data_IF_050505732117
#
_entry.id   IF_050505732117
#
_cell.length_a   1.000
_cell.length_b   1.000
_cell.length_c   1.000
_cell.angle_alpha   90.00
_cell.angle_beta   90.00
_cell.angle_gamma   90.00
#
_symmetry.space_group_name_H-M   'P 1'
#
loop_
_entity.id
_entity.type
_entity.pdbx_description
1 polymer ?
#
# COMPACT_ATOMS: atom_id res chain seq x y z
N UNK A 1 -16.09 10.40 -32.12
CA UNK A 1 -16.04 8.67 -32.40
C UNK A 1 -15.73 9.00 -30.53
N UNK A 2 -16.94 8.45 -29.84
CA UNK A 2 -16.87 8.97 -28.24
C UNK A 2 -16.18 7.40 -27.46
N UNK A 3 -15.71 8.10 -26.58
CA UNK A 3 -14.55 6.71 -25.18
C UNK A 3 -15.46 6.40 -25.10
N UNK A 4 -15.61 5.20 -25.11
CA UNK A 4 -16.36 3.67 -24.47
C UNK A 4 -16.08 3.49 -23.06
N UNK A 5 -17.07 3.40 -22.69
CA UNK A 5 -17.33 2.98 -21.04
C UNK A 5 -15.72 2.45 -20.30
N UNK A 6 -15.54 2.37 -19.43
CA UNK A 6 -14.36 1.49 -18.72
C UNK A 6 -15.51 0.41 -17.84
N UNK A 7 -15.01 -0.67 -17.97
CA UNK A 7 -15.30 -1.87 -17.67
C UNK A 7 -15.62 -1.79 -16.48
N UNK A 8 -16.61 -1.61 -15.77
CA UNK A 8 -16.68 -2.16 -13.73
C UNK A 8 -15.96 -3.48 -13.98
N UNK A 9 -15.24 -3.22 -12.77
CA UNK A 9 -14.67 -4.91 -12.62
C UNK A 9 -16.85 -5.60 -11.60
N UNK A 10 -16.86 -6.60 -11.97
CA UNK A 10 -17.94 -7.68 -11.79
C UNK A 10 -17.50 -7.79 -10.34
N UNK A 11 -18.58 -7.91 -8.99
CA UNK A 11 -18.50 -8.69 -8.30
C UNK A 11 -17.54 -9.92 -8.21
N UNK A 12 -16.83 -10.24 -7.49
CA UNK A 12 -16.24 -11.68 -7.62
C UNK A 12 -17.20 -12.52 -6.65
N UNK A 13 -18.09 -14.22 -7.18
CA UNK A 13 -18.53 -14.64 -6.57
C UNK A 13 -17.86 -15.12 -5.14
N UNK A 14 -18.53 -15.32 -4.25
CA UNK A 14 -17.79 -15.37 -3.12
C UNK A 14 -17.60 -16.72 -2.44
N UNK A 15 -18.39 -17.68 -3.40
CA UNK A 15 -18.20 -19.50 -3.45
C UNK A 15 -17.12 -19.67 -4.30
N UNK A 16 -16.83 -18.99 -5.46
CA UNK A 16 -15.58 -19.26 -6.13
C UNK A 16 -14.60 -19.17 -5.40
N UNK A 17 -14.58 -17.92 -4.52
CA UNK A 17 -13.02 -17.48 -3.47
C UNK A 17 -12.68 -18.86 -2.82
N UNK A 18 -14.01 -19.24 -2.14
CA UNK A 18 -13.87 -20.42 -0.68
C UNK A 18 -13.47 -21.56 -1.59
N UNK A 19 -13.94 -21.64 -3.09
CA UNK A 19 -13.59 -23.15 -3.39
C UNK A 19 -11.68 -23.16 -4.12
N UNK A 20 -11.21 -21.36 -4.01
CA UNK A 20 -10.17 -21.07 -4.74
C UNK A 20 -9.50 -21.32 -3.29
N UNK A 21 -9.50 -20.69 -1.85
CA UNK A 21 -8.96 -21.10 -0.93
C UNK A 21 -8.45 -22.37 -0.04
N UNK A 22 -9.72 -23.54 -0.51
CA UNK A 22 -10.00 -24.63 -0.07
C UNK A 22 -9.41 -25.94 -0.77
N UNK A 23 -9.06 -24.96 -2.31
CA UNK A 23 -7.89 -26.12 -2.91
C UNK A 23 -6.62 -26.01 -2.95
N UNK A 24 -6.07 -24.83 -1.74
CA UNK A 24 -4.77 -24.85 -2.12
C UNK A 24 -4.20 -26.17 -1.21
N UNK A 25 -3.14 -27.14 -1.85
CA UNK A 25 -2.61 -28.26 -1.38
C UNK A 25 -2.12 -28.13 -0.08
N UNK A 26 -2.14 -27.27 0.28
CA UNK A 26 -1.51 -26.41 2.32
C UNK A 26 -2.44 -26.97 2.73
N UNK A 27 -4.09 -27.15 2.57
CA UNK A 27 -4.91 -27.23 3.85
C UNK A 27 -5.06 -28.66 4.24
N UNK A 28 -4.18 -29.55 3.68
CA UNK A 28 -3.92 -30.88 3.71
C UNK A 28 -3.35 -31.05 5.70
N UNK A 29 -2.61 -29.62 6.05
CA UNK A 29 -1.25 -30.01 6.26
C UNK A 29 -1.48 -30.05 8.20
N UNK A 30 -3.12 -29.11 8.49
CA UNK A 30 -3.11 -29.28 9.57
C UNK A 30 -4.12 -30.33 10.12
N UNK A 31 -3.65 -31.18 10.81
CA UNK A 31 -4.19 -32.52 11.55
C UNK A 31 -4.89 -32.34 12.81
N UNK A 32 -5.99 -32.31 13.11
CA UNK A 32 -6.25 -33.01 13.93
C UNK A 32 -6.89 -31.50 15.21
N UNK A 33 -8.60 -31.00 14.99
CA UNK A 33 -8.95 -31.27 16.64
C UNK A 33 -10.22 -31.66 15.99
N UNK A 34 -11.17 -32.19 16.81
CA UNK A 34 -12.47 -33.15 16.52
C UNK A 34 -13.26 -32.45 17.20
N UNK A 35 -14.57 -32.37 17.18
CA UNK A 35 -15.71 -31.80 17.21
C UNK A 35 -16.21 -30.84 18.57
N UNK A 36 -16.32 -30.01 19.01
CA UNK A 36 -17.54 -29.23 19.81
C UNK A 36 -18.11 -28.24 19.29
N UNK A 37 -19.82 -29.22 19.85
CA UNK A 37 -20.93 -28.71 19.87
C UNK A 37 -21.10 -27.10 20.94
N UNK A 38 -21.94 -25.94 20.38
CA UNK A 38 -21.57 -24.69 20.51
C UNK A 38 -21.81 -24.32 21.68
N UNK A 39 -20.47 -23.27 22.40
CA UNK A 39 -20.65 -22.28 22.84
C UNK A 39 -21.10 -21.12 22.33
N UNK A 40 -21.73 -20.34 23.23
CA UNK A 40 -22.51 -18.68 22.37
C UNK A 40 -21.14 -18.14 22.12
N UNK A 41 -20.75 -17.41 20.69
CA UNK A 41 -20.39 -16.23 20.62
C UNK A 41 -20.34 -15.52 21.64
N UNK A 42 -18.94 -15.40 22.52
CA UNK A 42 -18.70 -14.11 23.14
C UNK A 42 -18.06 -12.96 22.30
N UNK A 43 -18.69 -11.80 21.82
CA UNK A 43 -18.94 -11.36 21.27
C UNK A 43 -17.29 -10.59 21.16
N UNK A 44 -16.67 -10.50 19.89
CA UNK A 44 -15.33 -9.33 19.58
C UNK A 44 -14.89 -8.33 20.63
N UNK A 45 -13.83 -9.54 21.34
CA UNK A 45 -12.96 -8.48 22.53
C UNK A 45 -12.12 -7.44 21.16
N UNK A 46 -12.68 -5.85 21.68
CA UNK A 46 -12.08 -4.77 20.66
C UNK A 46 -9.92 -5.34 21.18
N UNK A 47 -9.44 -5.41 20.29
CA UNK A 47 -8.32 -5.75 19.72
C UNK A 47 -7.62 -4.09 20.02
N UNK A 48 -6.33 -4.11 20.72
CA UNK A 48 -5.54 -2.88 21.19
C UNK A 48 -5.53 -1.53 20.19
N UNK A 49 -5.55 -0.50 20.29
CA UNK A 49 -6.09 0.32 19.28
C UNK A 49 -5.00 0.31 18.18
N UNK A 50 -5.41 0.12 17.00
CA UNK A 50 -4.11 0.31 16.03
C UNK A 50 -3.47 1.90 16.57
N UNK A 51 -1.82 1.68 15.70
CA UNK A 51 -1.18 2.72 16.07
C UNK A 51 -1.92 3.92 15.15
N UNK A 52 -2.19 4.90 15.49
CA UNK A 52 -2.59 6.39 14.65
C UNK A 52 -1.25 6.43 13.71
N UNK A 53 -2.26 6.11 12.43
CA UNK A 53 -1.55 5.81 11.19
C UNK A 53 -1.81 7.75 11.18
N UNK A 54 -1.06 8.44 11.28
CA UNK A 54 -0.70 10.25 11.17
C UNK A 54 -1.78 10.19 10.33
N UNK A 55 -2.61 11.50 10.33
CA UNK A 55 -3.26 11.65 9.06
C UNK A 55 -2.59 12.31 8.47
N UNK A 56 -2.22 11.83 7.09
CA UNK A 56 -1.87 12.40 5.83
C UNK A 56 -2.52 12.76 5.13
N UNK A 57 -2.81 14.37 5.61
CA UNK A 57 -3.50 15.16 4.95
C UNK A 57 -2.92 14.99 3.68
N UNK A 58 -3.39 14.98 2.46
CA UNK A 58 -3.78 14.34 1.00
C UNK A 58 -2.56 15.50 0.78
N UNK A 59 -1.50 15.05 -0.10
CA UNK A 59 -1.19 16.39 -0.16
C UNK A 59 -1.39 16.76 -1.88
N UNK A 60 -1.61 17.80 -2.09
CA UNK A 60 -1.86 18.44 -3.30
C UNK A 60 -0.89 17.97 -4.63
N UNK A 61 -1.15 17.34 -5.99
CA UNK A 61 -0.47 17.28 -7.03
C UNK A 61 0.17 18.40 -7.60
N UNK A 62 1.65 18.33 -7.90
CA UNK A 62 1.89 19.32 -8.56
C UNK A 62 2.41 18.80 -9.44
N UNK A 63 2.77 19.45 -10.99
CA UNK A 63 3.13 19.15 -11.89
C UNK A 63 4.69 19.79 -12.62
N UNK A 64 5.45 19.21 -12.52
CA UNK A 64 7.07 20.07 -12.76
C UNK A 64 7.67 19.66 -14.00
N UNK A 65 8.32 20.34 -15.01
CA UNK A 65 9.07 20.05 -16.11
C UNK A 65 11.02 20.42 -15.81
N UNK A 66 11.22 18.85 -15.94
CA UNK A 66 12.70 18.53 -15.24
C UNK A 66 13.33 18.16 -16.56
N UNK A 67 14.37 18.42 -17.01
CA UNK A 67 15.50 17.73 -18.12
C UNK A 67 15.89 16.68 -17.75
N UNK A 68 15.38 16.02 -18.67
CA UNK A 68 15.85 14.35 -18.82
C UNK A 68 17.16 13.96 -18.03
N UNK A 69 18.64 14.50 -18.56
CA UNK A 69 19.62 13.74 -17.92
C UNK A 69 20.01 14.79 -16.60
N UNK A 70 18.88 15.76 -16.20
CA UNK A 70 19.08 15.82 -14.44
C UNK A 70 18.48 14.97 -14.04
N UNK A 71 17.09 14.50 -14.21
CA UNK A 71 15.88 13.59 -14.12
C UNK A 71 16.75 11.93 -13.66
N UNK A 72 17.75 11.53 -15.01
CA UNK A 72 18.35 10.12 -14.73
C UNK A 72 19.56 10.26 -13.61
N UNK A 73 19.86 11.53 -13.78
CA UNK A 73 21.22 11.38 -12.40
C UNK A 73 20.38 11.76 -10.84
N UNK A 74 19.63 12.11 -10.84
CA UNK A 74 18.75 12.21 -9.42
C UNK A 74 18.05 10.50 -8.94
N UNK A 75 17.31 9.61 -9.98
CA UNK A 75 17.26 8.58 -10.08
C UNK A 75 18.45 7.45 -9.40
N UNK A 76 19.65 7.77 -9.68
CA UNK A 76 20.61 7.56 -9.74
C UNK A 76 21.31 7.22 -8.31
N UNK A 77 21.68 8.52 -8.43
CA UNK A 77 21.49 9.05 -6.71
C UNK A 77 20.58 8.48 -5.62
N UNK A 78 19.30 8.44 -6.14
CA UNK A 78 18.18 8.11 -5.10
C UNK A 78 17.96 6.56 -4.94
N UNK A 79 18.68 5.52 -6.53
CA UNK A 79 18.15 4.18 -6.26
C UNK A 79 19.75 3.30 -5.60
N UNK A 80 20.50 4.58 -4.68
CA UNK A 80 22.00 4.38 -4.86
C UNK A 80 21.78 4.58 -3.05
N UNK A 81 20.77 5.07 -2.34
CA UNK A 81 19.83 5.33 -1.41
C UNK A 81 18.65 4.49 -1.03
N UNK A 82 18.45 3.67 -1.90
CA UNK A 82 17.06 3.18 -1.87
C UNK A 82 16.00 3.70 -1.56
N UNK A 83 15.87 5.23 -1.88
CA UNK A 83 14.64 6.27 -2.20
C UNK A 83 14.08 5.73 -3.58
N UNK A 84 12.89 6.16 -3.64
CA UNK A 84 11.73 6.58 -4.83
C UNK A 84 11.98 7.74 -5.29
N UNK A 85 12.30 7.92 -6.50
CA UNK A 85 11.93 9.30 -6.96
C UNK A 85 11.42 10.48 -6.58
N UNK A 86 10.04 10.43 -5.60
CA UNK A 86 9.43 11.63 -4.87
C UNK A 86 10.14 11.16 -3.60
N UNK A 87 10.72 10.39 -2.61
CA UNK A 87 11.16 10.63 -2.07
C UNK A 87 12.46 11.76 -1.89
N UNK A 88 13.09 11.17 -3.27
CA UNK A 88 14.76 12.10 -3.38
C UNK A 88 14.50 13.46 -3.54
N UNK A 89 13.29 13.51 -4.17
CA UNK A 89 12.66 15.14 -4.27
C UNK A 89 12.49 15.55 -3.22
N UNK A 90 11.79 14.87 -2.65
CA UNK A 90 11.01 15.34 -0.95
C UNK A 90 12.41 16.05 -0.08
N UNK A 91 13.19 14.71 -0.13
CA UNK A 91 13.95 15.02 0.98
C UNK A 91 15.61 16.32 -0.02
N UNK A 92 15.75 16.39 -1.12
CA UNK A 92 16.52 17.41 -1.83
C UNK A 92 15.85 18.62 -0.92
N UNK A 93 14.15 18.87 -1.44
CA UNK A 93 13.93 20.23 -0.97
C UNK A 93 13.86 20.48 0.39
N UNK A 94 14.32 19.70 1.55
CA UNK A 94 14.24 19.72 3.05
C UNK A 94 15.28 20.10 3.22
N UNK A 95 16.84 19.57 2.59
CA UNK A 95 17.86 19.84 2.63
C UNK A 95 18.03 21.16 2.31
N UNK A 96 17.63 21.92 0.87
CA UNK A 96 17.97 22.84 0.56
C UNK A 96 17.09 23.77 0.99
N UNK A 97 15.76 23.49 2.24
CA UNK A 97 15.41 24.97 3.16
C UNK A 97 16.01 24.54 4.30
N UNK A 98 16.57 23.81 4.67
CA UNK A 98 17.78 23.77 6.24
C UNK A 98 18.44 24.50 5.52
N UNK A 99 19.29 24.46 4.70
CA UNK A 99 20.53 24.95 4.71
C UNK A 99 19.96 26.72 4.20
N UNK A 100 19.20 27.35 3.58
CA UNK A 100 18.67 28.35 3.77
C UNK A 100 18.40 29.44 5.46
N UNK A 101 17.51 28.09 6.18
CA UNK A 101 17.08 28.69 7.25
C UNK A 101 18.64 28.67 8.52
N UNK A 102 19.69 28.05 8.00
CA UNK A 102 20.74 28.17 9.11
C UNK A 102 22.28 29.09 8.27
N UNK A 103 21.40 30.21 7.57
CA UNK A 103 22.10 31.11 6.76
C UNK A 103 22.48 32.49 6.79
#
# INVERSE_FOLDING_TARGET
MGITKRPTPAKADPAAIEKFINSAPDAKGQGVAAPAAPAPVAAPTPAAPARAVASSTRKTPISLTIDAAILARMDEAAAARGLSRAAAIADACADWLKSKEGA
#
